data_IF_405292468748
#
_entry.id   IF_405292468748
#
_cell.length_a   1.000
_cell.length_b   1.000
_cell.length_c   1.000
_cell.angle_alpha   90.00
_cell.angle_beta   90.00
_cell.angle_gamma   90.00
#
_symmetry.space_group_name_H-M   'P 1'
#
loop_
_entity.id
_entity.type
_entity.pdbx_description
1 polymer ?
#
# COMPACT_ATOMS: atom_id res chain seq x y z
N UNK A 1 -71.45 13.10 -10.42
CA UNK A 1 -71.65 13.27 -8.74
C UNK A 1 -71.85 12.13 -8.14
N UNK A 2 -71.30 11.73 -6.77
CA UNK A 2 -70.70 12.10 -6.00
C UNK A 2 -69.89 10.69 -5.75
N UNK A 3 -69.48 10.99 -4.16
CA UNK A 3 -68.80 10.73 -3.17
C UNK A 3 -68.49 9.54 -2.86
N UNK A 4 -67.92 8.84 -2.16
CA UNK A 4 -67.44 8.81 -0.94
C UNK A 4 -66.08 8.55 -0.66
N UNK A 5 -65.53 8.67 0.36
CA UNK A 5 -64.65 8.00 0.76
C UNK A 5 -65.15 7.72 2.43
N UNK A 6 -64.99 6.90 3.09
CA UNK A 6 -63.52 6.93 4.38
C UNK A 6 -63.49 6.01 4.97
N UNK A 7 -62.40 5.85 5.82
CA UNK A 7 -62.03 5.36 7.11
C UNK A 7 -61.25 4.53 6.96
N UNK A 8 -60.17 5.20 7.67
CA UNK A 8 -60.00 4.95 9.23
C UNK A 8 -59.80 3.63 9.45
N UNK A 9 -58.71 3.21 9.71
CA UNK A 9 -58.68 2.08 11.05
C UNK A 9 -57.18 1.94 11.68
N UNK A 10 -56.48 2.85 12.32
CA UNK A 10 -55.60 2.32 13.79
C UNK A 10 -54.97 1.55 13.74
N UNK A 11 -53.69 1.54 13.71
CA UNK A 11 -52.90 1.19 14.37
C UNK A 11 -52.94 0.57 15.55
N UNK A 12 -52.75 -0.12 16.40
CA UNK A 12 -51.94 -0.43 17.72
C UNK A 12 -50.54 -0.49 17.72
N UNK A 13 -49.90 0.48 18.08
CA UNK A 13 -48.31 0.49 18.90
C UNK A 13 -48.98 -0.74 19.61
N UNK A 14 -48.05 -1.77 19.79
CA UNK A 14 -47.55 -2.33 21.06
C UNK A 14 -46.20 -2.74 21.22
N UNK A 15 -45.44 -1.91 22.26
CA UNK A 15 -44.33 -2.47 23.08
C UNK A 15 -43.40 -3.20 21.92
N UNK A 16 -41.88 -2.62 22.02
CA UNK A 16 -40.63 -3.03 22.89
C UNK A 16 -40.57 -3.59 23.49
N UNK A 17 -39.98 -4.88 23.73
CA UNK A 17 -39.63 -5.17 25.41
C UNK A 17 -38.06 -4.72 25.36
N UNK A 18 -37.46 -4.43 26.28
CA UNK A 18 -36.04 -3.71 26.42
C UNK A 18 -35.09 -4.74 26.29
N UNK A 19 -34.51 -5.04 25.17
CA UNK A 19 -33.16 -5.49 25.43
C UNK A 19 -32.82 -5.07 26.59
N UNK A 20 -32.37 -6.13 27.57
CA UNK A 20 -31.31 -6.10 28.40
C UNK A 20 -30.05 -6.34 27.54
N UNK A 21 -29.37 -5.28 27.73
CA UNK A 21 -27.87 -5.12 27.62
C UNK A 21 -27.10 -5.98 28.24
N UNK A 22 -26.47 -7.69 27.89
CA UNK A 22 -25.57 -8.30 27.86
C UNK A 22 -24.27 -7.39 27.34
N UNK A 23 -23.24 -6.25 27.98
CA UNK A 23 -22.12 -6.66 27.33
C UNK A 23 -21.19 -7.56 27.44
N UNK A 24 -20.41 -7.60 26.46
CA UNK A 24 -19.62 -8.25 26.73
C UNK A 24 -18.28 -7.40 26.66
N UNK A 25 -17.60 -7.78 28.07
CA UNK A 25 -16.11 -6.82 28.36
C UNK A 25 -15.74 -7.30 27.55
N UNK A 26 -14.61 -5.80 26.51
CA UNK A 26 -14.03 -5.48 25.71
C UNK A 26 -12.31 -6.76 25.96
N UNK A 27 -12.77 -7.56 24.84
CA UNK A 27 -11.63 -8.65 24.82
C UNK A 27 -10.36 -7.56 24.40
N UNK A 28 -9.60 -7.21 24.97
CA UNK A 28 -8.11 -6.64 24.68
C UNK A 28 -7.82 -7.53 24.01
N UNK A 29 -7.86 -7.44 22.77
CA UNK A 29 -7.16 -7.93 21.62
C UNK A 29 -5.65 -6.91 21.13
N UNK A 30 -4.67 -7.64 22.25
CA UNK A 30 -3.78 -6.76 22.16
C UNK A 30 -3.28 -7.09 20.41
N UNK A 31 -3.34 -6.25 19.56
CA UNK A 31 -2.29 -6.50 18.59
C UNK A 31 -1.33 -6.90 18.88
N UNK A 32 -0.58 -8.36 17.70
CA UNK A 32 0.94 -7.87 17.98
C UNK A 32 1.31 -7.10 17.29
N UNK A 33 2.26 -6.20 18.11
CA UNK A 33 3.13 -5.26 17.32
C UNK A 33 3.94 -6.58 17.10
N UNK A 34 3.62 -6.32 16.12
CA UNK A 34 4.82 -6.95 14.87
C UNK A 34 5.77 -5.92 14.50
N UNK A 35 6.95 -6.33 15.15
CA UNK A 35 8.57 -5.33 15.56
C UNK A 35 8.56 -5.87 14.16
N UNK A 36 9.13 -4.87 13.09
CA UNK A 36 9.43 -5.03 11.86
C UNK A 36 10.66 -5.84 12.24
N UNK A 37 10.59 -7.08 11.14
CA UNK A 37 11.55 -8.00 10.68
C UNK A 37 13.00 -7.34 10.26
N UNK A 38 14.07 -7.67 11.04
CA UNK A 38 15.55 -7.25 10.60
C UNK A 38 15.46 -7.94 10.11
N UNK A 39 15.83 -7.97 8.65
CA UNK A 39 15.95 -8.55 7.42
C UNK A 39 18.40 -9.49 7.95
N UNK A 40 18.28 -10.94 7.40
CA UNK A 40 19.40 -11.11 7.97
C UNK A 40 20.62 -10.56 8.25
N UNK A 41 21.16 -9.05 7.16
CA UNK A 41 21.97 -8.54 7.06
C UNK A 41 21.83 -7.14 7.57
N UNK A 42 20.82 -7.37 8.86
CA UNK A 42 20.51 -6.14 9.39
C UNK A 42 19.66 -4.80 8.95
N UNK A 43 19.59 -5.07 7.50
CA UNK A 43 18.71 -3.71 6.99
C UNK A 43 16.99 -4.04 7.68
N UNK A 44 16.95 -2.71 7.79
CA UNK A 44 15.26 -2.31 8.21
C UNK A 44 14.63 -1.90 7.37
N UNK A 45 13.56 -2.15 6.42
CA UNK A 45 12.98 -1.88 4.80
C UNK A 45 11.89 -0.28 5.57
N UNK A 46 11.33 -0.79 6.97
CA UNK A 46 10.13 -0.19 7.46
C UNK A 46 11.51 1.76 7.92
N UNK A 47 12.26 1.25 8.48
CA UNK A 47 13.06 2.36 8.97
C UNK A 47 13.87 3.02 8.14
N UNK A 48 14.38 2.22 6.76
CA UNK A 48 14.37 3.06 5.49
C UNK A 48 13.34 4.35 5.09
N UNK A 49 12.44 3.26 5.02
CA UNK A 49 11.52 4.38 4.63
C UNK A 49 11.26 5.73 5.25
N UNK A 50 11.18 5.10 6.84
CA UNK A 50 10.76 6.48 8.10
C UNK A 50 11.70 7.05 7.41
N UNK A 51 12.65 7.24 6.81
CA UNK A 51 14.18 7.82 6.83
C UNK A 51 13.82 8.55 5.36
N UNK A 52 13.52 8.07 5.08
CA UNK A 52 13.49 9.41 3.30
C UNK A 52 11.98 10.09 3.48
N UNK A 53 11.38 9.12 4.37
CA UNK A 53 9.79 10.45 3.79
C UNK A 53 10.21 11.61 5.04
N UNK A 54 10.97 11.51 6.14
CA UNK A 54 11.57 12.61 6.80
C UNK A 54 12.61 13.36 6.02
N UNK A 55 12.64 13.16 4.62
CA UNK A 55 13.95 14.02 4.31
C UNK A 55 13.18 14.38 2.80
N UNK A 56 12.45 13.62 2.42
CA UNK A 56 11.60 14.23 0.96
C UNK A 56 10.27 14.30 0.89
N UNK A 57 9.58 15.07 0.65
CA UNK A 57 8.08 15.35 0.26
C UNK A 57 7.53 14.66 -0.47
N UNK A 58 6.98 13.52 0.16
CA UNK A 58 6.03 12.24 -0.46
C UNK A 58 4.58 13.35 -0.15
N UNK A 59 3.51 12.75 -1.15
CA UNK A 59 2.25 13.30 -1.26
C UNK A 59 1.71 12.46 -0.04
N UNK A 60 0.94 12.51 0.34
CA UNK A 60 -0.09 12.04 1.63
C UNK A 60 -0.09 10.62 0.43
N UNK A 61 0.53 9.38 1.68
CA UNK A 61 0.88 8.22 1.00
C UNK A 61 -0.51 6.94 1.91
N UNK A 62 -0.63 6.02 1.41
CA UNK A 62 -1.44 5.07 2.11
C UNK A 62 -0.62 3.74 2.02
N UNK A 63 -0.57 2.98 3.13
CA UNK A 63 -0.63 1.27 2.66
C UNK A 63 -0.95 0.50 1.61
N UNK A 64 -0.39 0.15 1.05
CA UNK A 64 -0.90 -0.95 -0.20
C UNK A 64 -1.23 -2.19 0.75
N UNK A 65 -2.63 -2.65 0.71
CA UNK A 65 -2.86 -3.85 0.96
C UNK A 65 -3.10 -4.45 0.11
N UNK A 66 -3.49 -5.91 0.14
CA UNK A 66 -3.23 -6.83 -0.94
C UNK A 66 -4.30 -6.74 -2.30
N UNK A 67 -5.42 -6.02 -2.20
CA UNK A 67 -5.89 -5.59 -3.03
C UNK A 67 -5.58 -4.54 -3.95
N UNK A 68 -4.66 -3.91 -3.64
CA UNK A 68 -4.08 -2.92 -4.24
C UNK A 68 -2.51 -3.37 -5.42
N UNK A 69 -2.03 -4.33 -4.02
CA UNK A 69 -1.20 -5.51 -4.45
C UNK A 69 -1.07 -6.22 -5.78
N UNK A 70 -2.38 -6.86 -5.90
CA UNK A 70 -3.08 -7.55 -6.79
C UNK A 70 -3.37 -6.68 -7.88
N UNK A 71 -4.08 -5.59 -7.74
CA UNK A 71 -4.60 -4.59 -8.96
C UNK A 71 -3.49 -4.20 -9.62
N UNK A 72 -2.29 -3.60 -8.95
CA UNK A 72 -1.83 -2.87 -9.82
C UNK A 72 0.28 -4.00 -9.62
N UNK A 73 0.17 -4.78 -8.87
CA UNK A 73 1.42 -5.73 -8.98
C UNK A 73 0.97 -7.15 -8.79
N UNK A 74 0.54 -7.45 -9.82
CA UNK A 74 -0.12 -8.77 -10.16
C UNK A 74 0.89 -9.88 -10.05
N UNK A 75 0.76 -11.12 -9.39
CA UNK A 75 1.39 -11.69 -8.80
C UNK A 75 2.79 -11.87 -7.67
N UNK A 76 2.85 -10.46 -6.91
CA UNK A 76 3.78 -9.93 -5.97
C UNK A 76 3.19 -10.61 -4.60
N UNK A 77 1.69 -10.17 -4.59
CA UNK A 77 1.24 -11.22 -3.06
C UNK A 77 1.39 -12.82 -2.76
N UNK A 78 1.72 -13.36 -4.60
CA UNK A 78 2.15 -14.96 -4.40
C UNK A 78 3.97 -15.28 -3.54
N UNK A 79 4.32 -14.31 -4.05
CA UNK A 79 5.82 -14.10 -3.32
C UNK A 79 6.03 -14.14 -2.04
N UNK A 80 6.63 -15.07 -1.76
CA UNK A 80 7.47 -14.73 -0.07
C UNK A 80 8.29 -13.81 0.41
N UNK A 81 7.67 -12.83 0.97
CA UNK A 81 8.96 -11.85 1.28
C UNK A 81 9.21 -11.91 2.73
N UNK A 82 10.74 -11.82 2.94
CA UNK A 82 10.73 -11.23 4.39
C UNK A 82 10.47 -10.05 5.08
N UNK A 83 10.59 -8.68 4.22
CA UNK A 83 10.04 -7.82 4.37
C UNK A 83 9.20 -6.98 3.30
N UNK A 84 8.18 -6.36 3.37
CA UNK A 84 7.42 -5.59 2.92
C UNK A 84 7.24 -4.47 2.95
N UNK A 85 7.59 -3.16 2.42
CA UNK A 85 6.74 -1.76 2.42
C UNK A 85 6.01 -1.22 1.34
N UNK A 86 4.92 -1.68 0.97
CA UNK A 86 4.19 -0.42 -0.32
C UNK A 86 3.49 0.48 0.37
N UNK A 87 3.96 1.12 -0.71
CA UNK A 87 3.42 2.92 0.02
C UNK A 87 2.79 3.45 -1.74
N UNK A 88 1.39 3.92 -1.52
CA UNK A 88 0.53 4.43 -3.02
C UNK A 88 0.12 6.08 -2.34
N UNK A 89 0.64 6.99 -3.30
CA UNK A 89 -0.58 8.15 -3.26
C UNK A 89 -1.75 8.16 -2.82
N UNK A 90 -2.33 8.47 -1.96
CA UNK A 90 -4.24 8.78 -1.46
C UNK A 90 -4.62 9.23 -2.42
N UNK A 91 -4.19 10.25 -3.84
CA UNK A 91 -4.86 10.99 -5.03
C UNK A 91 -4.08 10.39 -6.08
N UNK A 92 -4.94 10.47 -6.94
CA UNK A 92 -4.52 9.56 -8.50
C UNK A 92 -3.52 10.60 -9.25
N UNK A 93 -3.77 11.68 -8.97
CA UNK A 93 -3.16 12.86 -9.75
C UNK A 93 -2.03 12.88 -9.25
N UNK A 94 -1.29 12.27 -8.05
CA UNK A 94 0.51 12.10 -7.42
C UNK A 94 0.62 11.26 -8.18
N UNK A 95 2.18 10.78 -9.00
CA UNK A 95 2.45 9.96 -9.35
C UNK A 95 3.32 9.05 -7.88
N UNK A 96 3.55 9.62 -6.83
CA UNK A 96 4.32 9.30 -5.65
C UNK A 96 3.93 7.82 -5.43
N UNK A 97 4.81 6.46 -5.70
CA UNK A 97 4.71 5.27 -5.18
C UNK A 97 5.93 4.62 -4.33
N UNK A 98 5.59 4.10 -3.90
CA UNK A 98 6.94 3.10 -3.12
C UNK A 98 6.88 1.69 -2.54
N UNK A 99 8.02 1.31 -3.26
CA UNK A 99 7.64 -0.59 -2.85
C UNK A 99 9.01 -1.08 -2.66
N UNK A 100 9.23 -1.44 -1.18
CA UNK A 100 10.60 -1.55 -0.72
C UNK A 100 10.08 -3.64 -0.73
N UNK A 101 11.21 -4.20 -0.81
CA UNK A 101 10.90 -6.15 -0.53
C UNK A 101 12.31 -6.37 -0.60
N UNK A 102 11.90 -7.55 0.64
CA UNK A 102 13.00 -8.55 0.84
C UNK A 102 12.24 -9.85 0.35
N UNK A 103 12.83 -10.31 -0.77
CA UNK A 103 12.36 -11.92 -0.56
C UNK A 103 13.03 -12.71 0.04
N UNK A 104 12.24 -13.86 0.29
CA UNK A 104 12.40 -15.02 1.43
C UNK A 104 13.39 -15.92 0.83
N UNK A 105 13.69 -16.04 -0.45
CA UNK A 105 14.30 -16.60 -1.53
C UNK A 105 15.38 -15.56 -2.49
N UNK A 106 16.44 -15.69 -2.84
CA UNK A 106 17.23 -15.11 -3.94
C UNK A 106 16.42 -15.78 -5.59
N UNK A 107 15.77 -16.59 -5.51
CA UNK A 107 15.20 -17.30 -6.62
C UNK A 107 13.88 -16.49 -7.21
N UNK A 108 13.36 -16.00 -6.08
CA UNK A 108 12.15 -15.07 -6.22
C UNK A 108 12.48 -13.27 -6.78
N UNK A 109 13.79 -13.15 -6.88
CA UNK A 109 13.91 -11.60 -7.11
C UNK A 109 14.14 -11.20 -8.58
N UNK A 110 14.60 -12.05 -9.85
CA UNK A 110 14.13 -11.84 -10.60
C UNK A 110 12.54 -11.74 -11.24
N UNK A 111 11.86 -12.55 -10.86
CA UNK A 111 10.52 -12.22 -11.09
C UNK A 111 9.99 -11.35 -10.10
N UNK A 112 9.97 -11.12 -9.19
CA UNK A 112 9.89 -9.38 -8.51
C UNK A 112 10.84 -8.23 -9.34
N UNK A 113 11.63 -8.47 -9.64
CA UNK A 113 12.24 -7.46 -10.92
C UNK A 113 11.27 -7.03 -11.84
N UNK A 114 10.72 -8.48 -12.90
CA UNK A 114 10.17 -8.12 -13.89
C UNK A 114 8.61 -7.36 -13.22
N UNK A 115 7.78 -8.24 -11.94
CA UNK A 115 7.04 -7.25 -11.65
C UNK A 115 6.90 -5.60 -11.50
N UNK A 116 8.20 -5.43 -11.16
CA UNK A 116 8.39 -3.74 -10.70
C UNK A 116 8.26 -3.13 -12.36
N UNK A 117 9.30 -3.67 -13.02
CA UNK A 117 9.47 -3.23 -14.24
C UNK A 117 8.20 -2.51 -14.83
N UNK A 118 7.57 -4.10 -15.40
CA UNK A 118 6.09 -4.10 -15.61
C UNK A 118 5.25 -2.98 -15.13
N UNK A 119 5.21 -2.37 -13.83
CA UNK A 119 4.14 -1.45 -12.97
C UNK A 119 4.80 -0.04 -13.50
N UNK A 120 5.91 0.37 -13.48
CA UNK A 120 6.73 1.21 -14.34
C UNK A 120 5.99 1.61 -15.39
N UNK A 121 6.71 0.89 -16.52
CA UNK A 121 6.19 0.34 -18.09
C UNK A 121 4.90 0.62 -18.14
N UNK A 122 3.78 0.10 -17.44
CA UNK A 122 2.10 -0.11 -17.32
C UNK A 122 1.90 1.57 -17.30
N UNK A 123 2.63 2.38 -16.72
CA UNK A 123 1.89 4.15 -15.84
C UNK A 123 2.72 4.83 -17.25
N UNK A 124 4.21 4.38 -17.83
CA UNK A 124 4.79 5.44 -19.06
C UNK A 124 3.85 5.00 -20.10
N UNK A 125 3.27 3.93 -20.33
CA UNK A 125 2.49 3.51 -21.69
C UNK A 125 0.99 4.21 -21.47
N UNK A 126 0.56 4.63 -20.50
CA UNK A 126 -0.76 5.22 -20.60
C UNK A 126 -1.75 4.90 -18.98
N UNK A 127 -1.21 4.39 -18.44
CA UNK A 127 -1.41 4.32 -16.68
C UNK A 127 -1.70 5.78 -16.27
N UNK A 128 -0.19 6.64 -16.52
CA UNK A 128 -0.53 7.66 -16.05
C UNK A 128 -0.87 8.79 -16.79
N UNK A 129 -1.95 9.71 -16.50
CA UNK A 129 -3.06 10.92 -17.23
C UNK A 129 -1.78 11.94 -17.52
N UNK A 130 -1.29 12.59 -16.30
CA UNK A 130 -0.74 13.86 -16.48
C UNK A 130 0.64 13.88 -16.99
N UNK A 131 1.10 14.45 -17.73
CA UNK A 131 2.43 14.76 -17.88
C UNK A 131 2.97 14.71 -16.91
N UNK A 132 3.35 15.51 -15.98
CA UNK A 132 4.31 15.56 -15.02
C UNK A 132 4.16 14.03 -14.37
N UNK A 133 2.90 13.14 -14.14
CA UNK A 133 3.21 11.85 -13.70
C UNK A 133 3.85 11.11 -14.53
N UNK A 134 3.56 10.93 -15.51
CA UNK A 134 4.36 10.00 -16.86
C UNK A 134 5.74 10.90 -16.76
N UNK A 135 6.02 11.79 -16.80
CA UNK A 135 7.58 12.36 -16.69
C UNK A 135 8.16 11.43 -15.55
N UNK A 136 7.78 11.68 -14.25
CA UNK A 136 8.03 10.90 -12.84
C UNK A 136 7.84 9.61 -13.14
N UNK A 137 7.09 8.62 -13.51
CA UNK A 137 7.13 7.43 -13.57
C UNK A 137 8.44 7.17 -14.64
N UNK A 138 8.43 8.08 -15.80
CA UNK A 138 9.48 7.36 -16.64
C UNK A 138 10.90 7.87 -15.99
N UNK A 139 10.83 8.97 -15.30
CA UNK A 139 12.11 8.61 -13.90
C UNK A 139 12.29 7.91 -12.64
N UNK A 140 11.18 6.98 -12.49
CA UNK A 140 11.50 6.22 -11.20
C UNK A 140 12.84 5.17 -11.04
N UNK A 141 12.59 4.84 -10.22
CA UNK A 141 14.13 3.67 -10.00
C UNK A 141 13.67 2.52 -9.97
N UNK A 142 14.27 1.65 -10.61
CA UNK A 142 14.31 0.30 -9.78
C UNK A 142 15.82 0.24 -9.47
N UNK A 143 15.66 -0.59 -7.94
CA UNK A 143 17.09 -1.05 -7.66
C UNK A 143 17.05 -2.76 -6.91
N UNK A 144 18.01 -3.14 -7.24
CA UNK A 144 17.73 -4.56 -6.60
C UNK A 144 19.47 -4.46 -5.94
N UNK A 145 19.80 -5.49 -4.66
CA UNK A 145 20.72 -5.51 -3.96
C UNK A 145 20.77 -6.99 -3.27
N UNK A 146 21.19 -8.08 -3.90
CA UNK A 146 21.02 -9.24 -3.29
C UNK A 146 19.61 -9.45 -3.05
N UNK A 147 18.59 -9.77 -2.13
CA UNK A 147 17.52 -10.13 -1.82
C UNK A 147 16.25 -8.90 -2.02
N UNK A 148 17.13 -7.91 -1.82
CA UNK A 148 16.28 -6.46 -1.56
C UNK A 148 16.28 -5.85 -2.97
N UNK A 149 14.71 -5.86 -2.96
CA UNK A 149 14.37 -4.56 -3.75
C UNK A 149 13.86 -3.23 -3.81
N UNK A 150 14.31 -2.18 -4.55
CA UNK A 150 13.02 -1.10 -4.31
C UNK A 150 12.49 -0.32 -6.49
N UNK A 151 11.47 0.00 -5.70
CA UNK A 151 10.54 0.44 -6.41
C UNK A 151 10.34 2.05 -6.31
N UNK A 152 10.72 3.04 -6.67
CA UNK A 152 10.24 4.45 -5.75
C UNK A 152 10.05 5.40 -6.82
N UNK A 153 8.89 5.84 -7.70
CA UNK A 153 8.20 7.31 -8.48
C UNK A 153 8.19 8.41 -7.24
N UNK A 154 9.10 9.09 -7.55
CA UNK A 154 9.53 10.12 -6.73
C UNK A 154 9.88 11.58 -8.03
N UNK A 155 9.48 13.08 -7.43
CA UNK A 155 10.84 13.74 -8.01
C UNK A 155 12.15 13.62 -7.68
N UNK A 156 12.53 13.11 -6.83
CA UNK A 156 13.93 12.88 -5.98
C UNK A 156 14.33 11.31 -6.09
N UNK A 157 13.58 10.06 -7.12
CA UNK A 157 13.99 9.20 -7.30
C UNK A 157 15.35 8.88 -7.04
N UNK A 158 16.40 9.27 -7.98
CA UNK A 158 17.57 9.14 -7.77
C UNK A 158 18.45 9.39 -6.30
N UNK A 159 18.05 10.13 -6.20
CA UNK A 159 19.10 10.16 -4.81
C UNK A 159 17.95 9.49 -3.84
N UNK A 160 17.26 8.94 -3.48
CA UNK A 160 16.58 7.97 -2.86
C UNK A 160 16.97 6.68 -2.98
N UNK A 161 17.15 6.47 -4.83
CA UNK A 161 18.07 5.11 -5.48
C UNK A 161 19.46 4.79 -4.63
N UNK A 162 20.24 5.97 -4.65
CA UNK A 162 21.21 6.24 -4.24
C UNK A 162 21.52 5.82 -2.77
N UNK A 163 20.68 6.37 -1.60
CA UNK A 163 20.56 6.16 -0.47
C UNK A 163 20.27 4.44 -0.21
N UNK A 164 19.08 4.38 -1.35
CA UNK A 164 19.12 2.81 -0.92
C UNK A 164 20.22 1.84 -1.18
N UNK A 165 20.72 1.89 -2.19
CA UNK A 165 21.96 1.50 -2.24
C UNK A 165 23.27 1.59 -1.56
N UNK A 166 23.81 2.57 -0.84
CA UNK A 166 23.92 2.74 0.12
C UNK A 166 24.18 2.16 1.10
N UNK A 167 22.82 1.66 1.25
CA UNK A 167 22.57 0.50 2.31
C UNK A 167 23.34 -1.12 2.47
N UNK A 168 23.60 -1.47 1.37
CA UNK A 168 24.75 -2.31 1.23
C UNK A 168 26.12 -1.85 0.66
N UNK A 169 27.01 -0.86 0.75
CA UNK A 169 27.87 -0.70 0.68
C UNK A 169 28.62 -0.24 1.98
N UNK A 170 29.35 -1.72 1.82
CA UNK A 170 30.45 -1.52 3.08
C UNK A 170 31.64 -0.88 3.11
#
# INVERSE_FOLDING_TARGET
>A
PPSEAPAETEQPAESAPPAESSEPAPDESAEPSVEPEVGGDGINLQNFYDSISSTYEFSSMMDMDTEIMDAYYPGLSAVSTAQFVGKIAMITASANELVLIECASSDDVAAVQAILETRKQTQVDGGAWYPESISMWESAQICVNGNYLMLVSHANAADIAAEFNALFSE
#
